data_IF_820900882895
#
_entry.id   IF_820900882895
#
_cell.length_a   1.000
_cell.length_b   1.000
_cell.length_c   1.000
_cell.angle_alpha   90.00
_cell.angle_beta   90.00
_cell.angle_gamma   90.00
#
_symmetry.space_group_name_H-M   'P 1'
#
loop_
_entity.id
_entity.type
_entity.pdbx_description
1 polymer ?
#
# COMPACT_ATOMS: atom_id res chain seq x y z
N UNK A 1 26.55 9.00 15.80
CA UNK A 1 26.14 8.37 14.73
C UNK A 1 25.15 7.17 14.76
N UNK A 2 23.90 7.04 15.30
CA UNK A 2 23.12 5.66 15.49
C UNK A 2 22.93 5.26 14.34
N UNK A 3 23.71 4.04 13.28
CA UNK A 3 23.47 3.53 12.46
C UNK A 3 21.78 3.11 12.88
N UNK A 4 21.13 3.55 11.57
CA UNK A 4 19.73 3.22 11.05
C UNK A 4 19.33 1.90 11.41
N UNK A 5 20.63 1.07 10.66
CA UNK A 5 20.30 -0.22 10.76
C UNK A 5 19.72 -1.15 11.90
N UNK A 6 20.05 -0.47 12.91
CA UNK A 6 19.92 -0.82 14.57
C UNK A 6 18.26 -0.82 14.89
N UNK A 7 17.23 0.66 14.05
CA UNK A 7 15.95 0.51 14.23
C UNK A 7 15.32 -0.60 13.57
N UNK A 8 15.76 -1.19 12.37
CA UNK A 8 14.74 -1.99 11.47
C UNK A 8 15.02 -3.67 11.89
N UNK A 9 15.95 -4.04 12.75
CA UNK A 9 15.65 -4.79 13.55
C UNK A 9 15.04 -5.29 15.12
N UNK A 10 14.32 -3.72 15.66
CA UNK A 10 13.97 -3.39 16.79
C UNK A 10 12.45 -3.37 15.65
N UNK A 11 12.13 -2.98 14.94
CA UNK A 11 10.72 -2.79 14.57
C UNK A 11 10.60 -4.53 13.71
N UNK A 12 11.75 -5.39 14.04
CA UNK A 12 11.27 -6.86 13.51
C UNK A 12 11.22 -7.54 14.36
N UNK A 13 11.48 -6.84 15.96
CA UNK A 13 11.68 -7.88 16.95
C UNK A 13 9.42 -7.58 17.77
N UNK A 14 8.76 -6.76 17.37
CA UNK A 14 7.73 -6.57 17.92
C UNK A 14 6.64 -7.39 17.23
N UNK A 15 6.08 -8.85 17.72
CA UNK A 15 5.47 -9.73 17.34
C UNK A 15 3.90 -9.61 17.77
N UNK A 16 3.18 -8.74 17.00
CA UNK A 16 1.45 -9.06 17.82
C UNK A 16 0.99 -10.55 17.74
N UNK A 17 0.04 -10.36 18.58
CA UNK A 17 -0.86 -12.33 18.30
C UNK A 17 -2.24 -11.43 17.45
N UNK A 18 -2.94 -11.76 16.59
CA UNK A 18 -4.17 -11.66 15.99
C UNK A 18 -4.80 -12.82 15.79
N UNK A 19 -5.93 -12.74 16.66
CA UNK A 19 -7.11 -13.77 16.80
C UNK A 19 -8.19 -13.23 15.75
N UNK A 20 -8.37 -13.92 14.64
CA UNK A 20 -9.70 -13.83 13.85
C UNK A 20 -10.24 -14.96 13.33
N UNK A 21 -11.42 -14.89 13.37
CA UNK A 21 -12.52 -15.59 12.34
C UNK A 21 -12.64 -15.32 11.01
N UNK A 22 -12.41 -16.39 10.69
CA UNK A 22 -12.75 -16.12 8.87
C UNK A 22 -13.52 -17.60 8.54
N UNK A 23 -14.22 -16.96 7.04
CA UNK A 23 -14.78 -18.02 6.75
C UNK A 23 -13.67 -19.68 6.00
N UNK A 24 -14.19 -20.99 7.00
CA UNK A 24 -13.19 -21.81 6.10
C UNK A 24 -13.15 -22.53 4.92
N UNK A 25 -13.63 -21.75 3.70
CA UNK A 25 -13.03 -21.98 2.45
C UNK A 25 -12.28 -20.74 2.02
N UNK A 26 -11.96 -19.58 2.77
CA UNK A 26 -10.86 -18.40 2.34
C UNK A 26 -9.66 -19.15 3.37
N UNK A 27 -9.86 -19.64 4.63
CA UNK A 27 -9.03 -20.26 5.35
C UNK A 27 -7.93 -20.99 4.57
N UNK A 28 -8.54 -21.81 3.89
CA UNK A 28 -8.24 -23.01 3.27
C UNK A 28 -7.30 -22.84 2.08
N UNK A 29 -7.95 -21.90 1.09
CA UNK A 29 -7.36 -21.74 -0.26
C UNK A 29 -6.37 -20.37 0.65
N UNK A 30 -6.08 -19.63 1.14
CA UNK A 30 -5.02 -18.75 1.85
C UNK A 30 -4.42 -19.92 2.45
N UNK A 31 -4.13 -20.69 3.43
CA UNK A 31 -3.49 -21.64 3.38
C UNK A 31 -2.61 -22.41 2.26
N UNK A 32 -3.51 -22.76 1.37
CA UNK A 32 -2.91 -23.64 0.37
C UNK A 32 -1.85 -22.11 -0.83
N UNK A 33 -1.99 -21.60 -0.73
CA UNK A 33 -1.38 -20.48 -1.26
C UNK A 33 0.12 -19.90 -0.85
N UNK A 34 -0.50 -19.81 0.61
CA UNK A 34 0.66 -19.18 1.23
C UNK A 34 1.64 -20.26 1.43
N UNK A 35 1.24 -21.86 1.16
CA UNK A 35 2.50 -22.94 1.84
C UNK A 35 3.15 -23.30 0.22
N UNK A 36 2.43 -22.88 -1.00
CA UNK A 36 3.28 -22.75 -2.50
C UNK A 36 4.10 -21.53 -2.74
N UNK A 37 3.88 -20.21 -2.04
CA UNK A 37 4.68 -18.75 -1.98
C UNK A 37 6.15 -19.41 -0.88
N UNK A 38 5.52 -20.06 0.42
CA UNK A 38 6.52 -19.83 1.57
C UNK A 38 7.39 -21.24 1.52
N UNK A 39 7.00 -22.12 0.61
CA UNK A 39 7.49 -23.61 1.10
C UNK A 39 7.48 -24.33 2.14
N UNK A 40 6.29 -23.97 2.98
CA UNK A 40 5.96 -24.42 4.39
C UNK A 40 6.99 -23.99 5.46
N UNK A 41 7.78 -23.04 5.12
CA UNK A 41 9.00 -22.59 6.42
C UNK A 41 8.07 -22.26 7.29
N UNK A 42 8.52 -22.23 8.35
CA UNK A 42 8.23 -22.16 9.93
C UNK A 42 7.26 -20.67 10.02
N UNK A 43 6.27 -20.45 10.63
CA UNK A 43 5.65 -19.13 10.09
C UNK A 43 5.09 -18.42 9.05
N UNK A 44 5.55 -19.28 7.93
CA UNK A 44 4.64 -18.70 6.46
C UNK A 44 3.29 -17.93 7.03
N UNK A 45 2.08 -18.85 7.67
CA UNK A 45 1.04 -18.08 7.45
C UNK A 45 0.95 -16.64 8.02
N UNK A 46 2.09 -16.64 9.22
CA UNK A 46 2.45 -15.09 9.70
C UNK A 46 2.70 -14.48 9.14
N UNK A 47 3.73 -14.84 8.15
CA UNK A 47 4.50 -14.03 6.62
C UNK A 47 3.67 -13.41 5.67
N UNK A 48 2.81 -14.46 5.71
CA UNK A 48 1.54 -14.44 4.39
C UNK A 48 0.59 -13.15 4.76
N UNK A 49 0.28 -13.43 5.98
CA UNK A 49 -0.92 -12.45 6.62
C UNK A 49 -0.51 -11.07 7.04
N UNK A 50 0.96 -10.67 7.20
CA UNK A 50 1.30 -9.17 7.96
C UNK A 50 1.65 -9.04 6.37
N UNK A 51 1.46 -9.93 4.98
CA UNK A 51 1.92 -9.56 3.41
C UNK A 51 0.65 -8.87 2.92
N UNK A 52 0.20 -9.53 3.16
CA UNK A 52 -1.45 -9.51 2.47
C UNK A 52 -2.09 -7.97 3.34
N UNK A 53 -1.85 -7.75 4.76
CA UNK A 53 -2.38 -6.78 5.02
C UNK A 53 -1.34 -5.30 5.02
N UNK A 54 -0.12 -5.76 4.57
CA UNK A 54 -0.13 -4.06 4.21
C UNK A 54 0.02 -4.01 2.72
N UNK A 55 -0.16 -5.01 1.93
CA UNK A 55 -0.65 -4.97 0.99
C UNK A 55 -2.09 -4.52 0.58
N UNK A 56 -2.70 -4.44 1.99
CA UNK A 56 -4.02 -4.00 2.10
C UNK A 56 -4.30 -2.33 2.12
N UNK A 57 -3.13 -2.08 3.50
CA UNK A 57 -2.96 -0.91 4.25
C UNK A 57 -2.36 -0.03 2.76
N UNK A 58 -1.74 -0.41 1.87
CA UNK A 58 -0.80 0.14 0.64
C UNK A 58 -1.88 0.69 -0.30
N UNK A 59 -2.88 -0.52 -0.52
CA UNK A 59 -3.97 -0.10 -1.41
C UNK A 59 -5.11 0.90 -1.15
N UNK A 60 -5.45 0.97 0.25
CA UNK A 60 -6.56 1.74 0.95
C UNK A 60 -5.78 3.29 0.83
N UNK A 61 -4.36 3.88 1.16
CA UNK A 61 -3.79 4.68 1.15
C UNK A 61 -3.53 4.79 -0.22
N UNK A 62 -3.20 4.18 -1.27
CA UNK A 62 -3.03 5.22 -2.76
C UNK A 62 -4.80 5.31 -3.29
N UNK A 63 -5.42 4.87 -3.24
CA UNK A 63 -6.92 5.10 -2.72
C UNK A 63 -7.38 6.68 -2.22
N UNK A 64 -6.67 6.26 -1.31
CA UNK A 64 -7.24 7.80 -0.32
C UNK A 64 -6.34 8.91 -1.23
N UNK A 65 -4.93 8.85 -1.58
CA UNK A 65 -4.18 9.89 -2.51
C UNK A 65 -4.46 10.31 -3.66
N UNK A 66 -5.37 9.19 -4.66
CA UNK A 66 -6.08 9.28 -5.94
C UNK A 66 -7.46 9.71 -5.40
N UNK A 67 -8.38 9.95 -4.61
CA UNK A 67 -9.89 10.29 -4.15
C UNK A 67 -9.20 12.08 -3.92
N UNK A 68 -7.91 12.24 -3.33
CA UNK A 68 -8.11 13.51 -2.67
C UNK A 68 -7.02 14.42 -4.09
N UNK A 69 -6.32 13.99 -4.85
CA UNK A 69 -6.10 14.14 -6.18
C UNK A 69 -7.23 14.43 -6.87
N UNK A 70 -7.92 13.86 -7.25
CA UNK A 70 -9.27 14.12 -7.88
C UNK A 70 -10.30 15.40 -6.90
N UNK A 71 -10.23 15.58 -5.59
CA UNK A 71 -10.71 16.53 -5.12
C UNK A 71 -9.72 17.61 -5.67
N UNK A 72 -8.33 17.48 -5.61
CA UNK A 72 -7.96 18.99 -5.66
C UNK A 72 -8.28 19.16 -6.89
N UNK A 73 -8.59 18.11 -8.26
CA UNK A 73 -8.28 18.68 -9.52
C UNK A 73 -9.92 19.32 -9.90
N UNK A 74 -10.92 18.69 -9.13
CA UNK A 74 -12.01 19.39 -8.92
C UNK A 74 -12.52 20.92 -8.13
N UNK A 75 -11.45 20.94 -6.83
CA UNK A 75 -11.42 22.12 -6.41
C UNK A 75 -10.46 23.14 -6.77
N UNK A 76 -9.58 22.95 -7.57
CA UNK A 76 -7.83 23.08 -8.18
C UNK A 76 -8.56 23.75 -9.86
N UNK A 77 -9.55 23.52 -10.61
CA UNK A 77 -10.10 23.85 -11.67
C UNK A 77 -11.06 25.19 -11.80
N UNK A 78 -10.41 25.86 -10.72
CA UNK A 78 -10.44 27.65 -11.24
C UNK A 78 -9.38 28.11 -11.94
N UNK A 79 -8.74 27.52 -12.97
CA UNK A 79 -7.96 27.69 -14.11
C UNK A 79 -8.21 29.32 -14.49
N UNK A 80 -8.33 30.25 -14.12
CA UNK A 80 -8.80 31.29 -14.59
C UNK A 80 -7.97 31.54 -15.88
N UNK A 81 -9.24 31.50 -17.10
CA UNK A 81 -9.14 31.91 -18.12
C UNK A 81 -7.50 31.48 -18.98
N UNK A 82 -6.70 30.73 -18.40
CA UNK A 82 -6.01 30.32 -19.51
C UNK A 82 -5.98 29.65 -21.28
N UNK A 83 -6.42 30.89 -22.23
CA UNK A 83 -6.61 30.65 -23.39
C UNK A 83 -5.25 30.71 -23.62
N UNK A 84 -5.11 29.83 -24.07
CA UNK A 84 -3.71 29.47 -24.74
C UNK A 84 -4.30 28.94 -26.05
N UNK A 85 -4.19 29.87 -27.05
CA UNK A 85 -5.17 29.87 -28.46
C UNK A 85 -4.29 28.56 -29.23
N UNK A 86 -2.45 28.36 -29.03
CA UNK A 86 -2.12 27.68 -29.63
C UNK A 86 -0.95 27.18 -29.29
N UNK A 87 -0.07 25.91 -29.73
CA UNK A 87 0.99 24.94 -28.68
C UNK A 87 2.03 25.87 -28.37
N UNK A 88 2.09 26.73 -29.18
CA UNK A 88 3.17 27.81 -29.24
C UNK A 88 3.62 28.40 -27.91
N UNK A 89 2.77 29.17 -27.59
CA UNK A 89 2.59 30.25 -26.28
C UNK A 89 3.18 29.40 -25.17
N UNK A 90 3.25 27.78 -24.99
CA UNK A 90 2.89 27.36 -23.76
C UNK A 90 4.54 26.90 -23.21
N UNK A 91 5.65 27.23 -24.42
CA UNK A 91 6.87 27.31 -23.58
C UNK A 91 7.88 27.94 -24.48
N UNK A 92 7.32 29.15 -24.51
CA UNK A 92 8.21 30.52 -24.11
C UNK A 92 9.08 30.56 -22.90
N UNK A 93 10.45 30.21 -22.62
CA UNK A 93 11.03 31.14 -21.84
C UNK A 93 11.06 32.22 -21.34
#
# INVERSE_FOLDING_TARGET
>A
MITFKYLDYLNTLIMGTLTINVNDDIENRFRALAQKIYAEKKGYLGKAVTSAMQKWIDEINQKKISESELNLMDKGFKMGKLKFKSREELHER
#
